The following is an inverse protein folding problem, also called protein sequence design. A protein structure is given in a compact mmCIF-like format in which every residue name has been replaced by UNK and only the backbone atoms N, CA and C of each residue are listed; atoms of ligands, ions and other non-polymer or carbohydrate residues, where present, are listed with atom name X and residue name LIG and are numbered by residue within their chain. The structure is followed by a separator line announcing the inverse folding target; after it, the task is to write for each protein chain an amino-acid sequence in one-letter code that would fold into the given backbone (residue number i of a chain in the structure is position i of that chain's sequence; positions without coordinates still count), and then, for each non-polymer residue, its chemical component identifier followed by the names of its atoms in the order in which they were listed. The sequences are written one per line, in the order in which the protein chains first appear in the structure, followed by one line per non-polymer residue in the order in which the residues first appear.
data_IF_559024810127
#
_entry.id   IF_559024810127
#
_cell.length_a   1.000
_cell.length_b   1.000
_cell.length_c   1.000
_cell.angle_alpha   90.00
_cell.angle_beta   90.00
_cell.angle_gamma   90.00
#
_symmetry.space_group_name_H-M   'P 1'
#
loop_
_entity.id
_entity.type
_entity.pdbx_description
1 polymer ?
#
# COMPACT_ATOMS: atom_id res chain seq x y z
N UNK A 1 -1.48 -15.91 13.67
CA UNK A 1 -0.64 -16.10 12.82
C UNK A 1 0.10 -17.13 13.28
N UNK A 2 0.71 -18.41 12.72
CA UNK A 2 2.40 -19.13 12.73
C UNK A 2 3.22 -18.98 12.03
N UNK A 3 4.02 -18.08 12.66
CA UNK A 3 5.16 -17.72 10.89
C UNK A 3 5.66 -19.34 11.30
N UNK A 4 6.21 -19.76 9.73
CA UNK A 4 6.76 -20.70 9.26
C UNK A 4 8.25 -20.40 10.06
N UNK A 5 8.66 -19.68 9.79
CA UNK A 5 10.40 -18.77 10.06
C UNK A 5 9.66 -17.50 10.94
N UNK A 6 10.63 -16.85 11.72
CA UNK A 6 10.67 -15.79 12.44
C UNK A 6 11.77 -14.72 11.33
N UNK A 7 11.31 -14.82 10.73
CA UNK A 7 11.71 -13.59 9.42
C UNK A 7 12.05 -14.83 8.50
N UNK A 8 13.38 -14.23 7.45
CA UNK A 8 14.06 -15.54 6.50
C UNK A 8 14.30 -16.67 6.68
N UNK A 9 13.47 -17.62 5.82
CA UNK A 9 14.82 -19.23 5.72
C UNK A 9 16.03 -18.84 5.38
N UNK A 10 16.46 -19.97 5.78
CA UNK A 10 17.49 -20.38 5.21
C UNK A 10 18.14 -20.13 3.50
N UNK A 11 17.02 -20.60 2.74
CA UNK A 11 16.80 -20.35 1.39
C UNK A 11 16.85 -18.57 1.52
N UNK A 12 15.81 -17.72 1.91
CA UNK A 12 15.65 -16.52 1.67
C UNK A 12 17.07 -15.87 2.02
N UNK A 13 17.89 -15.97 3.28
CA UNK A 13 19.20 -15.78 3.51
C UNK A 13 20.28 -15.94 1.80
N UNK A 14 20.02 -17.25 1.72
CA UNK A 14 21.32 -16.91 0.26
C UNK A 14 20.56 -16.49 -0.63
N UNK A 15 19.32 -15.77 -0.87
CA UNK A 15 18.78 -15.64 -1.86
C UNK A 15 18.90 -13.71 -1.97
N UNK A 16 19.40 -13.08 -0.63
CA UNK A 16 19.72 -11.35 -0.59
C UNK A 16 21.44 -11.83 -0.68
N UNK A 17 21.82 -13.27 -0.47
CA UNK A 17 23.70 -12.87 -0.95
C UNK A 17 23.90 -12.79 -2.46
N UNK A 18 22.82 -13.77 -3.03
CA UNK A 18 22.83 -13.99 -4.31
C UNK A 18 22.73 -12.91 -5.38
N UNK A 19 21.59 -11.91 -4.43
CA UNK A 19 20.83 -10.80 -5.08
C UNK A 19 21.98 -9.76 -5.12
N UNK A 20 22.76 -9.76 -3.66
CA UNK A 20 23.57 -8.52 -3.92
C UNK A 20 24.76 -9.43 -4.92
N UNK A 21 25.36 -10.27 -5.38
CA UNK A 21 25.85 -10.67 -6.18
C UNK A 21 26.02 -10.24 -7.74
N UNK A 22 24.77 -10.24 -7.88
CA UNK A 22 24.14 -10.00 -9.44
C UNK A 22 23.76 -8.91 -9.40
N UNK A 23 23.75 -7.88 -8.43
CA UNK A 23 23.57 -6.82 -8.12
C UNK A 23 21.92 -6.03 -8.73
N UNK A 24 21.48 -6.96 -8.02
CA UNK A 24 19.71 -7.16 -7.99
C UNK A 24 19.56 -6.37 -7.07
N UNK A 25 18.45 -5.01 -7.18
CA UNK A 25 17.89 -4.57 -5.80
C UNK A 25 16.89 -5.40 -5.24
N UNK A 26 17.06 -5.06 -3.80
CA UNK A 26 16.36 -5.21 -2.90
C UNK A 26 14.95 -5.13 -2.49
N UNK A 27 14.00 -5.14 -2.47
CA UNK A 27 12.55 -4.32 -2.02
C UNK A 27 12.04 -5.08 -0.92
N UNK A 28 11.77 -4.08 0.49
CA UNK A 28 11.32 -4.33 1.38
C UNK A 28 9.53 -4.26 1.58
N UNK A 29 9.22 -3.71 0.78
CA UNK A 29 7.95 -3.24 0.53
C UNK A 29 6.34 -4.44 1.33
N UNK A 30 6.74 -5.45 1.10
CA UNK A 30 5.75 -6.50 1.21
C UNK A 30 6.54 -7.46 2.23
N UNK A 31 7.25 -7.62 2.80
CA UNK A 31 7.90 -8.93 3.72
C UNK A 31 7.61 -8.28 5.18
N UNK A 32 7.99 -9.30 6.21
CA UNK A 32 7.26 -8.85 7.73
C UNK A 32 8.51 -8.29 8.15
N UNK A 33 8.49 -6.82 9.31
CA UNK A 33 9.29 -6.21 9.78
C UNK A 33 10.32 -7.64 10.01
N UNK A 34 10.42 -8.42 10.70
CA UNK A 34 11.63 -9.81 10.84
C UNK A 34 12.43 -10.04 9.68
N UNK A 35 11.81 -10.01 8.62
CA UNK A 35 12.30 -10.46 6.93
C UNK A 35 12.96 -9.40 6.61
N UNK A 36 12.29 -7.93 6.80
CA UNK A 36 13.05 -6.72 6.53
C UNK A 36 14.86 -6.26 7.55
N UNK A 37 14.33 -6.60 8.61
CA UNK A 37 15.29 -5.95 9.50
C UNK A 37 16.52 -7.11 9.43
N UNK A 38 16.34 -8.53 8.81
CA UNK A 38 17.80 -9.31 8.91
C UNK A 38 17.59 -9.60 7.43
N UNK A 39 17.05 -8.88 6.16
CA UNK A 39 17.44 -8.51 4.70
C UNK A 39 18.51 -7.20 5.66
N UNK A 40 18.22 -6.58 5.56
CA UNK A 40 19.17 -4.85 5.80
C UNK A 40 20.37 -5.41 6.44
N UNK A 41 20.68 -6.23 7.82
CA UNK A 41 21.42 -6.62 8.70
C UNK A 41 22.45 -7.63 7.42
N UNK A 42 21.64 -8.84 6.52
CA UNK A 42 22.26 -9.44 5.45
C UNK A 42 22.81 -8.20 4.53
N UNK A 43 22.33 -7.56 3.85
CA UNK A 43 22.41 -6.80 2.51
C UNK A 43 24.07 -6.18 2.41
N UNK A 44 24.83 -6.36 1.75
CA UNK A 44 25.85 -5.62 1.42
C UNK A 44 25.88 -4.51 0.79
N UNK A 45 24.80 -3.84 0.10
CA UNK A 45 23.90 -3.24 -0.47
C UNK A 45 23.43 -2.57 -0.72
N UNK A 46 22.96 -1.18 -0.35
CA UNK A 46 21.66 -0.67 -0.58
C UNK A 46 19.99 -0.77 -0.48
N UNK A 47 19.58 -1.15 0.23
CA UNK A 47 17.97 -1.83 -0.23
C UNK A 47 17.00 -0.19 -0.13
N UNK A 48 15.84 -0.82 -1.08
CA UNK A 48 14.78 0.02 -1.27
C UNK A 48 13.31 -0.50 -0.81
N UNK A 49 13.21 0.81 -0.07
CA UNK A 49 10.92 -0.41 0.20
C UNK A 49 10.52 1.11 -1.06
N UNK A 50 9.76 0.75 -1.81
CA UNK A 50 9.47 1.10 -3.32
C UNK A 50 8.06 1.26 -3.39
N UNK A 51 7.60 1.27 -2.43
CA UNK A 51 6.15 1.51 -1.92
C UNK A 51 5.82 1.44 -0.29
N UNK A 52 6.54 2.41 0.70
CA UNK A 52 5.86 1.65 2.04
C UNK A 52 5.59 3.70 2.23
N UNK A 53 5.53 3.83 4.05
CA UNK A 53 5.57 5.25 4.28
C UNK A 53 5.56 4.66 5.92
N UNK A 54 5.70 5.82 6.92
CA UNK A 54 5.45 5.78 8.37
C UNK A 54 4.74 5.23 8.88
N UNK A 55 4.65 4.07 9.54
CA UNK A 55 3.58 3.12 10.70
C UNK A 55 3.38 4.83 11.59
N UNK A 56 4.38 4.90 12.34
CA UNK A 56 3.94 6.01 12.98
C UNK A 56 2.74 7.07 12.64
N UNK A 57 3.12 7.81 11.74
CA UNK A 57 2.22 8.73 11.08
C UNK A 57 0.18 8.27 11.07
N UNK A 58 0.97 7.18 10.16
CA UNK A 58 -0.94 6.44 10.05
C UNK A 58 -0.43 4.81 10.54
N UNK A 59 -0.81 3.79 11.45
CA UNK A 59 -0.91 2.58 11.71
C UNK A 59 -1.15 1.76 10.83
N UNK A 60 -1.29 1.21 9.90
CA UNK A 60 -0.47 0.45 8.80
C UNK A 60 0.13 -0.83 8.62
N UNK A 61 -0.65 -2.21 9.05
CA UNK A 61 1.13 -3.29 9.00
C UNK A 61 1.90 -3.23 7.59
N UNK A 62 1.46 -2.56 6.64
CA UNK A 62 2.37 -2.76 5.36
C UNK A 62 3.41 -1.76 5.19
N UNK A 63 3.45 -1.14 6.13
CA UNK A 63 4.37 0.28 6.45
C UNK A 63 5.23 -0.01 7.57
N UNK A 64 6.74 0.53 6.79
CA UNK A 64 7.72 0.43 8.38
C UNK A 64 7.64 1.56 9.54
N UNK A 65 7.42 0.49 10.48
CA UNK A 65 7.75 1.14 12.02
C UNK A 65 9.33 1.51 12.08
N UNK A 66 9.58 2.90 13.01
CA UNK A 66 10.75 3.83 13.37
C UNK A 66 11.97 2.81 13.52
N UNK A 67 11.75 1.69 14.20
CA UNK A 67 13.26 1.10 14.06
C UNK A 67 13.64 0.26 12.73
N UNK A 68 12.75 -0.02 11.60
CA UNK A 68 12.93 -0.46 10.26
C UNK A 68 12.97 0.57 9.59
N UNK A 69 12.72 2.05 9.78
CA UNK A 69 13.36 3.30 8.73
C UNK A 69 14.76 3.52 9.74
N UNK A 70 14.60 3.47 10.85
CA UNK A 70 16.64 3.72 11.32
C UNK A 70 17.11 2.71 10.57
N UNK A 71 17.14 1.38 10.77
CA UNK A 71 17.99 0.36 10.43
C UNK A 71 17.78 0.59 8.74
N UNK A 72 17.43 1.48 7.88
CA UNK A 72 17.28 1.59 6.57
C UNK A 72 18.15 2.69 6.34
N UNK A 73 18.57 3.51 6.89
CA UNK A 73 18.80 3.98 7.34
C UNK A 73 20.74 4.25 7.13
N UNK A 74 20.83 2.98 8.54
CA UNK A 74 21.90 2.65 8.50
C UNK A 74 22.68 1.61 7.27
N UNK A 75 21.50 0.88 6.81
CA UNK A 75 21.90 0.44 5.53
C UNK A 75 22.30 0.89 3.84
N UNK A 76 21.97 2.39 4.22
CA UNK A 76 21.89 3.49 3.30
C UNK A 76 20.54 3.63 2.27
N UNK A 77 19.70 2.56 2.60
CA UNK A 77 18.54 2.47 1.76
C UNK A 77 17.93 3.81 1.50
N UNK A 78 16.98 3.64 0.73
CA UNK A 78 16.03 4.75 0.64
C UNK A 78 14.18 3.77 0.59
N UNK A 79 13.17 4.96 1.51
CA UNK A 79 11.76 4.61 1.37
C UNK A 79 11.39 5.34 0.36
N UNK A 80 10.00 4.87 -0.51
CA UNK A 80 9.67 5.52 -1.59
C UNK A 80 7.97 5.86 -0.53
N UNK A 81 7.63 7.03 0.08
CA UNK A 81 6.82 7.18 -0.22
C UNK A 81 5.38 6.79 -0.85
N UNK A 82 4.57 5.87 -0.67
CA UNK A 82 3.48 5.90 -1.41
C UNK A 82 2.05 6.56 -1.61
N UNK A 83 1.59 7.19 -2.10
CA UNK A 83 0.34 8.10 -1.99
C UNK A 83 -0.71 7.55 -2.09
N UNK A 84 -1.09 6.41 -1.59
CA UNK A 84 -2.48 5.73 -1.57
C UNK A 84 -3.44 6.18 -0.02
N UNK A 85 -4.41 6.26 -0.49
CA UNK A 85 -5.37 6.91 0.54
C UNK A 85 -5.14 6.73 2.03
N UNK A 86 -5.43 4.96 1.73
CA UNK A 86 -5.32 4.07 3.09
C UNK A 86 -4.33 4.45 3.68
N UNK A 87 -3.10 4.09 2.75
CA UNK A 87 -1.61 4.49 3.66
C UNK A 87 -0.88 5.92 3.96
N UNK A 88 -1.88 6.79 3.75
CA UNK A 88 -1.47 8.45 4.02
C UNK A 88 -2.65 8.98 5.10
N UNK A 89 -3.90 8.31 5.06
CA UNK A 89 -4.70 8.64 6.17
C UNK A 89 -5.43 7.69 6.50
N UNK A 90 -5.90 6.58 7.69
CA UNK A 90 -6.80 5.72 7.47
C UNK A 90 -7.87 6.25 7.84
N UNK A 91 -8.21 7.12 8.62
CA UNK A 91 -9.13 7.93 9.61
C UNK A 91 -10.33 8.44 8.32
N UNK A 92 -9.56 9.07 7.13
CA UNK A 92 -9.91 9.79 6.42
C UNK A 92 -10.46 8.77 5.30
N UNK A 93 -9.53 7.73 4.87
CA UNK A 93 -10.09 6.81 4.04
C UNK A 93 -11.42 5.88 4.35
N UNK A 94 -11.24 5.37 5.87
CA UNK A 94 -12.51 5.07 6.41
C UNK A 94 -13.67 5.55 6.45
N UNK A 95 -13.77 6.73 6.13
CA UNK A 95 -14.76 7.76 6.07
C UNK A 95 -15.15 8.02 4.40
N UNK A 96 -14.52 7.77 3.89
CA UNK A 96 -14.56 8.50 2.29
C UNK A 96 -15.18 7.28 2.11
N UNK A 97 -14.65 5.76 2.27
CA UNK A 97 -15.07 4.19 2.33
C UNK A 97 -16.44 4.17 2.62
N UNK A 98 -17.00 4.50 3.31
CA UNK A 98 -18.26 4.38 4.15
C UNK A 98 -19.46 5.22 3.11
N UNK A 99 -18.99 6.58 3.09
CA UNK A 99 -19.52 7.33 2.12
C UNK A 99 -19.92 6.82 0.91
N UNK A 100 -18.85 6.75 0.35
CA UNK A 100 -19.25 5.97 -0.85
C UNK A 100 -19.61 5.05 -1.17
N UNK A 101 -19.97 4.05 -0.23
CA UNK A 101 -20.35 2.48 -0.19
C UNK A 101 -21.69 2.88 0.25
N UNK A 102 -22.29 3.86 0.72
CA UNK A 102 -23.78 4.46 0.67
C UNK A 102 -24.04 4.78 -0.62
N UNK A 103 -23.68 5.65 -0.95
CA UNK A 103 -23.79 6.38 -2.24
C UNK A 103 -24.07 5.45 -3.65
N UNK A 104 -23.04 4.34 -3.16
CA UNK A 104 -22.93 3.08 -4.09
C UNK A 104 -24.52 1.95 -4.47
N UNK A 105 -24.44 2.27 -2.98
CA UNK A 105 -26.12 0.99 -2.66
C UNK A 105 -27.05 1.79 -2.94
N UNK A 106 -27.20 2.80 -2.77
CA UNK A 106 -28.30 4.29 -3.29
C UNK A 106 -28.29 3.97 -4.77
N UNK A 107 -27.40 3.98 -5.67
CA UNK A 107 -27.34 4.04 -7.05
C UNK A 107 -27.53 2.76 -7.67
N UNK A 108 -27.28 1.83 -7.01
CA UNK A 108 -27.41 0.59 -7.43
C UNK A 108 -28.68 0.30 -7.02
N UNK A 109 -29.29 -0.12 -5.92
CA UNK A 109 -30.54 0.38 -5.69
C UNK A 109 -31.64 0.97 -6.67
N UNK A 110 -31.57 2.42 -7.08
CA UNK A 110 -31.96 3.01 -7.75
C UNK A 110 -32.26 2.32 -9.47
N UNK A 111 -31.18 1.68 -9.78
CA UNK A 111 -30.95 0.64 -11.26
C UNK A 111 -30.75 -0.58 -11.25
N UNK A 112 -31.21 -0.84 -10.12
CA UNK A 112 -31.87 -2.61 -9.56
C UNK A 112 -31.12 -3.33 -10.06
N UNK A 113 -29.38 -2.82 -9.40
CA UNK A 113 -28.15 -3.58 -9.92
C UNK A 113 -27.93 -3.91 -8.38
N UNK A 114 -27.69 -5.44 -8.71
CA UNK A 114 -26.99 -6.23 -7.20
C UNK A 114 -25.62 -6.37 -7.84
N UNK A 115 -24.71 -6.36 -6.40
CA UNK A 115 -23.34 -6.27 -6.17
C UNK A 115 -23.10 -7.64 -6.13
N UNK A 116 -22.06 -8.20 -6.72
CA UNK A 116 -22.02 -10.07 -6.54
C UNK A 116 -20.38 -10.24 -6.18
N UNK A 117 -20.56 -10.97 -5.40
CA UNK A 117 -19.14 -11.38 -4.83
C UNK A 117 -17.96 -11.71 -5.77
N UNK A 118 -16.66 -11.89 -5.73
CA UNK A 118 -15.64 -12.16 -6.30
C UNK A 118 -16.15 -14.09 -6.87
N UNK A 119 -16.49 -14.85 -5.84
CA UNK A 119 -17.39 -15.78 -5.78
C UNK A 119 -18.33 -16.25 -7.19
N UNK A 120 -19.33 -15.64 -6.91
CA UNK A 120 -20.40 -15.40 -7.94
C UNK A 120 -19.95 -15.13 -9.08
N UNK A 121 -18.92 -14.39 -8.99
CA UNK A 121 -17.82 -13.20 -10.82
C UNK A 121 -17.60 -14.43 -11.54
N UNK A 122 -16.73 -15.65 -10.69
CA UNK A 122 -15.70 -16.51 -11.47
C UNK A 122 -16.42 -17.90 -12.07
N UNK A 123 -17.74 -17.72 -11.37
CA UNK A 123 -18.75 -18.69 -12.00
C UNK A 123 -19.77 -18.46 -13.05
N UNK A 124 -19.47 -16.92 -13.50
CA UNK A 124 -20.75 -16.36 -14.57
C UNK A 124 -19.87 -16.86 -16.06
N UNK A 125 -20.56 -17.16 -16.94
CA UNK A 125 -20.17 -16.74 -18.38
C UNK A 125 -19.50 -15.72 -18.60
N UNK A 126 -18.26 -15.78 -19.49
CA UNK A 126 -17.28 -14.29 -20.15
C UNK A 126 -18.25 -13.07 -20.22
N UNK A 127 -19.41 -13.49 -20.98
CA UNK A 127 -20.10 -12.15 -21.47
C UNK A 127 -20.65 -11.30 -20.65
N UNK A 128 -21.68 -12.59 -19.85
CA UNK A 128 -22.17 -11.92 -18.52
C UNK A 128 -21.78 -11.32 -17.08
N UNK A 129 -20.53 -11.96 -17.29
CA UNK A 129 -19.03 -11.05 -16.41
C UNK A 129 -18.91 -10.00 -16.78
N UNK A 130 -18.43 -9.79 -18.13
CA UNK A 130 -18.10 -8.36 -18.67
C UNK A 130 -19.17 -7.05 -18.88
N UNK A 131 -20.61 -7.65 -19.14
CA UNK A 131 -21.49 -7.06 -19.45
C UNK A 131 -21.87 -6.27 -17.67
N UNK A 132 -21.78 -7.53 -16.42
CA UNK A 132 -21.50 -6.93 -15.37
C UNK A 132 -20.48 -5.92 -14.78
N UNK A 133 -19.25 -6.18 -14.97
CA UNK A 133 -18.71 -5.03 -15.07
C UNK A 133 -18.19 -3.84 -15.48
N UNK A 134 -18.65 -4.26 -16.51
CA UNK A 134 -19.03 -2.29 -17.20
C UNK A 134 -20.24 -1.80 -16.93
N UNK A 135 -21.19 -2.36 -16.32
CA UNK A 135 -22.27 -1.66 -15.44
C UNK A 135 -21.64 -1.12 -14.34
N UNK A 136 -20.78 -1.97 -12.96
CA UNK A 136 -20.03 -1.76 -12.32
C UNK A 136 -19.21 -1.27 -12.38
N UNK A 137 -18.27 -0.49 -13.32
CA UNK A 137 -17.74 0.32 -13.86
C UNK A 137 -17.85 1.41 -13.74
N UNK A 138 -19.38 1.41 -14.73
CA UNK A 138 -19.85 2.90 -14.78
C UNK A 138 -20.69 3.77 -13.40
N UNK A 139 -20.55 2.68 -12.41
CA UNK A 139 -21.74 2.91 -11.69
C UNK A 139 -20.53 3.69 -10.61
N UNK A 140 -19.45 2.93 -10.52
CA UNK A 140 -18.44 3.00 -9.35
C UNK A 140 -17.63 5.00 -10.04
N UNK A 141 -17.62 4.87 -11.09
CA UNK A 141 -16.87 6.19 -11.82
C UNK A 141 -17.76 7.11 -11.79
N UNK A 142 -19.49 7.21 -11.53
CA UNK A 142 -20.10 8.16 -11.23
C UNK A 142 -19.91 8.70 -9.64
N UNK A 143 -19.85 7.30 -8.63
CA UNK A 143 -20.09 7.36 -7.40
C UNK A 143 -18.32 8.11 -7.24
N UNK A 144 -17.69 7.83 -7.63
CA UNK A 144 -16.23 8.33 -7.99
C UNK A 144 -16.69 9.97 -8.02
N UNK A 145 -17.03 10.40 -8.89
CA UNK A 145 -16.93 11.99 -9.51
C UNK A 145 -18.07 12.76 -8.45
N UNK A 146 -18.93 11.72 -7.93
CA UNK A 146 -19.74 12.89 -6.79
C UNK A 146 -18.98 12.66 -5.60
N UNK A 147 -18.58 12.31 -5.25
CA UNK A 147 -17.77 12.06 -4.17
C UNK A 147 -16.28 13.27 -4.00
N UNK A 148 -15.73 12.74 -5.63
CA UNK A 148 -15.00 14.18 -5.55
C UNK A 148 -15.38 15.82 -5.18
N UNK A 149 -16.72 15.85 -6.36
CA UNK A 149 -17.54 17.03 -6.40
C UNK A 149 -17.49 17.24 -4.46
N UNK A 150 -18.24 16.66 -4.29
CA UNK A 150 -18.31 17.13 -2.12
C UNK A 150 -17.28 17.38 -1.65
N UNK A 151 -15.74 16.74 -2.00
CA UNK A 151 -14.81 17.29 -1.57
C UNK A 151 -14.69 16.61 0.28
N UNK A 152 -15.16 15.40 0.33
CA UNK A 152 -15.59 15.00 2.11
C UNK A 152 -14.78 14.04 1.80
N UNK A 153 -13.55 14.01 3.02
CA UNK A 153 -12.84 12.65 3.57
C UNK A 153 -11.63 12.91 2.69
N UNK A 154 -11.21 13.96 1.72
CA UNK A 154 -10.36 14.14 0.61
C UNK A 154 -8.90 13.43 1.27
N UNK A 155 -8.15 12.30 1.23
CA UNK A 155 -6.54 12.45 1.55
C UNK A 155 -5.82 13.61 0.70
N UNK A 156 -5.16 14.48 0.89
CA UNK A 156 -4.73 15.63 -0.24
C UNK A 156 -3.18 15.65 0.11
N UNK A 157 -2.55 16.45 -0.69
CA UNK A 157 -1.02 16.33 -0.34
C UNK A 157 -0.34 17.13 0.77
N UNK A 158 -1.00 17.61 2.04
CA UNK A 158 -0.48 17.81 3.13
C UNK A 158 -1.14 16.75 3.68
N UNK A 159 -1.93 15.56 3.86
CA UNK A 159 -1.43 14.65 4.56
C UNK A 159 -0.42 13.98 3.92
N UNK A 160 0.03 13.89 2.86
CA UNK A 160 1.32 13.08 2.23
C UNK A 160 2.36 13.61 2.59
N UNK A 161 2.52 14.86 2.81
CA UNK A 161 3.50 15.65 2.95
C UNK A 161 4.56 15.48 4.33
N UNK A 162 2.99 15.08 5.44
CA UNK A 162 2.72 14.90 6.75
C UNK A 162 3.77 13.52 7.13
N UNK A 163 3.36 12.29 6.33
CA UNK A 163 4.52 11.44 6.30
C UNK A 163 6.03 11.71 5.97
N UNK A 164 6.07 12.01 4.74
CA UNK A 164 7.64 12.90 4.00
C UNK A 164 8.44 13.54 5.17
N UNK A 165 7.52 14.55 5.88
CA UNK A 165 8.12 15.17 6.60
C UNK A 165 8.59 14.56 7.51
N UNK A 166 7.98 13.54 8.55
CA UNK A 166 8.14 12.49 10.23
C UNK A 166 9.28 11.99 9.19
N UNK A 167 9.32 11.10 8.22
CA UNK A 167 10.83 10.19 7.71
C UNK A 167 12.07 10.78 7.39
N UNK A 168 11.71 12.26 7.18
CA UNK A 168 12.93 13.28 6.90
C UNK A 168 13.60 13.68 8.01
N UNK A 169 12.84 13.84 8.72
CA UNK A 169 13.35 14.75 10.34
C UNK A 169 13.40 12.85 10.87
N UNK A 170 13.70 12.24 10.90
CA UNK A 170 14.02 10.62 11.18
C UNK A 170 15.46 10.08 10.47
N UNK A 171 14.96 9.68 9.68
CA UNK A 171 16.10 9.76 8.78
C UNK A 171 16.98 10.10 7.78
N UNK A 172 16.63 11.27 7.56
CA UNK A 172 17.29 12.40 6.68
C UNK A 172 16.75 12.29 5.18
N UNK A 173 16.41 13.45 4.50
CA UNK A 173 16.22 13.79 2.91
C UNK A 173 16.66 12.64 1.94
N UNK A 174 17.94 11.80 2.15
CA UNK A 174 18.67 11.09 1.34
C UNK A 174 18.38 10.17 1.07
N UNK A 175 17.53 9.42 2.54
CA UNK A 175 16.84 7.92 2.22
C UNK A 175 15.32 8.19 2.34
N UNK A 176 14.60 8.98 1.94
CA UNK A 176 12.89 9.48 1.59
C UNK A 176 13.16 9.63 0.18
N UNK A 177 11.86 9.34 -0.22
CA UNK A 177 11.41 9.30 -1.40
C UNK A 177 10.07 9.32 -2.19
N UNK A 178 9.35 9.72 -2.80
CA UNK A 178 8.02 9.40 -3.44
C UNK A 178 8.17 8.35 -4.68
N UNK A 179 6.84 7.65 -4.44
CA UNK A 179 6.21 6.67 -5.30
C UNK A 179 4.60 7.08 -5.50
N UNK A 180 4.32 6.18 -6.08
CA UNK A 180 2.62 6.80 -6.43
C UNK A 180 2.27 4.85 -6.50
N UNK A 181 3.35 4.00 -6.77
CA UNK A 181 2.57 2.25 -7.11
C UNK A 181 1.69 2.21 -8.24
N UNK A 182 1.70 3.09 -9.14
CA UNK A 182 0.47 2.86 -10.35
C UNK A 182 0.74 1.81 -11.42
#
# INVERSE_FOLDING_TARGET
IVWLYNGLSDLGQQAIVKMNKWGIMIDLSHPSKESNMQTMALSKTPVNASHSSARTVNDVNRKLDDEELLALKENGGVVQTVAFRSYVDLIKHAQWQAASDELFDARASALDFERKSWAIMRTMEATDRDQYMTQYRALQAEVSATMSEKGQYEVDVSDFIDHLDYMVNLIGINNVGISSDF
#
